data_IF_659330411260
#
_entry.id   IF_659330411260
#
_cell.length_a   1.000
_cell.length_b   1.000
_cell.length_c   1.000
_cell.angle_alpha   90.00
_cell.angle_beta   90.00
_cell.angle_gamma   90.00
#
_symmetry.space_group_name_H-M   'P 1'
#
loop_
_entity.id
_entity.type
_entity.pdbx_description
1 polymer ?
#
# COMPACT_ATOMS: atom_id res chain seq x y z
N UNK A 1 20.98 -4.22 4.79
CA UNK A 1 20.56 -5.46 3.58
C UNK A 1 19.17 -4.69 3.06
N UNK A 2 19.46 -4.74 1.86
CA UNK A 2 18.32 -4.13 1.34
C UNK A 2 16.82 -4.72 1.27
N UNK A 3 15.67 -4.01 1.14
CA UNK A 3 14.52 -4.31 1.33
C UNK A 3 13.98 -4.90 -0.19
N UNK A 4 13.47 -6.70 0.40
CA UNK A 4 13.23 -7.44 -1.23
C UNK A 4 11.60 -7.21 -1.04
N UNK A 5 10.38 -7.00 -1.55
CA UNK A 5 9.21 -7.01 -2.00
C UNK A 5 9.13 -8.52 -1.81
N UNK A 6 7.66 -9.38 -0.78
CA UNK A 6 7.39 -10.73 -1.61
C UNK A 6 6.82 -11.05 -3.14
N UNK A 7 7.73 -11.62 -3.49
CA UNK A 7 7.27 -12.21 -4.56
C UNK A 7 5.62 -12.37 -5.18
N UNK A 8 4.89 -13.17 -4.11
CA UNK A 8 3.45 -13.44 -4.38
C UNK A 8 2.97 -12.22 -3.80
N UNK A 9 2.91 -11.03 -3.90
CA UNK A 9 2.32 -9.57 -3.52
C UNK A 9 0.92 -9.45 -3.99
N UNK A 10 1.02 -10.28 -5.67
CA UNK A 10 0.05 -9.70 -6.13
C UNK A 10 -1.23 -10.92 -6.32
N UNK A 11 -0.73 -12.02 -5.94
CA UNK A 11 -1.61 -13.30 -6.46
C UNK A 11 -2.79 -13.25 -5.52
N UNK A 12 -3.29 -12.02 -3.99
CA UNK A 12 -4.13 -12.24 -3.54
C UNK A 12 -5.07 -11.26 -3.45
N UNK A 13 -4.23 -10.38 -3.52
CA UNK A 13 -5.05 -8.79 -4.03
C UNK A 13 -5.48 -8.79 -5.21
N UNK A 14 -7.17 -8.17 -4.49
CA UNK A 14 -8.22 -7.46 -5.81
C UNK A 14 -7.96 -5.96 -6.00
N UNK A 15 -7.51 -6.04 -7.38
CA UNK A 15 -7.70 -4.60 -7.86
C UNK A 15 -9.04 -4.53 -8.66
N UNK A 16 -9.58 -3.29 -8.13
CA UNK A 16 -10.67 -3.02 -8.30
C UNK A 16 -10.96 -1.64 -9.15
N UNK A 17 -11.21 -1.36 -10.75
CA UNK A 17 -11.11 -0.04 -11.57
C UNK A 17 -12.10 0.83 -10.84
N UNK A 18 -11.48 1.97 -11.29
CA UNK A 18 -11.50 3.33 -10.63
C UNK A 18 -12.39 4.05 -11.54
N UNK A 19 -13.80 4.06 -11.50
CA UNK A 19 -14.77 4.27 -12.67
C UNK A 19 -14.59 4.06 -14.20
N UNK A 20 -14.65 4.43 -14.76
CA UNK A 20 -14.55 4.99 -16.17
C UNK A 20 -13.32 5.15 -16.94
N UNK A 21 -12.04 4.53 -15.98
CA UNK A 21 -10.58 4.84 -16.35
C UNK A 21 -10.16 3.52 -16.43
N UNK A 22 -9.05 3.65 -16.64
CA UNK A 22 -7.92 2.46 -17.09
C UNK A 22 -7.23 2.25 -15.20
N UNK A 23 -7.23 3.12 -14.55
CA UNK A 23 -6.80 2.67 -13.29
C UNK A 23 -7.62 1.69 -12.98
N UNK A 24 -6.61 0.87 -12.04
CA UNK A 24 -7.13 -0.08 -11.08
C UNK A 24 -6.44 -0.25 -9.49
N UNK A 25 -7.16 0.34 -8.60
CA UNK A 25 -7.04 0.62 -7.65
C UNK A 25 -6.77 -0.96 -6.25
N UNK A 26 -5.70 -1.03 -5.74
CA UNK A 26 -6.48 -2.43 -4.88
C UNK A 26 -7.34 -2.37 -4.26
N UNK A 27 -8.12 -3.17 -3.53
CA UNK A 27 -9.64 -3.43 -2.58
C UNK A 27 -8.85 -2.94 -1.09
N UNK A 28 -7.67 -2.68 -0.95
CA UNK A 28 -7.38 -1.96 0.39
C UNK A 28 -6.19 -0.98 0.01
N UNK A 29 -6.32 -0.28 0.63
CA UNK A 29 -4.94 1.13 0.56
C UNK A 29 -4.60 1.62 1.66
N UNK A 30 -3.32 2.13 1.78
CA UNK A 30 -2.97 2.55 2.96
C UNK A 30 -2.84 4.15 3.26
N UNK A 31 -3.42 4.49 3.96
CA UNK A 31 -3.62 5.82 4.06
C UNK A 31 -2.88 6.60 5.33
N UNK A 32 -1.95 7.30 5.08
CA UNK A 32 -0.28 7.75 6.45
C UNK A 32 -1.50 8.90 6.92
N UNK A 33 -2.40 8.82 7.17
CA UNK A 33 -3.35 10.10 8.07
C UNK A 33 -2.43 10.51 9.71
N UNK A 34 -2.49 9.05 10.26
CA UNK A 34 -1.74 9.04 11.66
C UNK A 34 -0.92 8.20 11.68
N UNK A 35 -0.04 7.93 12.72
CA UNK A 35 1.37 7.32 12.65
C UNK A 35 2.07 7.36 11.96
N UNK A 36 3.06 8.11 11.03
CA UNK A 36 3.53 8.96 10.10
C UNK A 36 4.11 10.30 9.98
N UNK A 37 3.75 10.64 11.31
CA UNK A 37 4.44 12.31 11.31
C UNK A 37 5.46 12.19 12.54
N UNK A 38 6.36 13.27 12.98
CA UNK A 38 7.47 13.36 13.81
C UNK A 38 6.96 13.12 14.96
N UNK A 39 5.89 13.44 15.09
CA UNK A 39 4.79 13.08 16.71
C UNK A 39 5.77 11.66 17.45
N UNK A 40 5.39 10.87 16.18
CA UNK A 40 5.56 9.29 16.50
C UNK A 40 7.04 8.70 16.46
N UNK A 41 7.42 7.97 17.55
CA UNK A 41 8.69 7.65 17.33
C UNK A 41 8.87 6.46 16.45
N UNK A 42 10.04 6.35 15.19
CA UNK A 42 9.88 5.10 14.61
C UNK A 42 11.16 4.99 15.09
N UNK A 43 11.70 3.45 15.07
CA UNK A 43 12.86 2.60 15.59
C UNK A 43 13.46 2.51 14.13
N UNK A 44 14.50 3.55 14.12
CA UNK A 44 15.59 3.18 12.62
C UNK A 44 15.90 1.65 12.89
#
# INVERSE_FOLDING_TARGET
MPYTPAESRYEKMVYNRCGRSGLKLPAISLGLWHNFGNDTPHKT
#
